data_IF_767578492373
#
_entry.id   IF_767578492373
#
_cell.length_a   1.000
_cell.length_b   1.000
_cell.length_c   1.000
_cell.angle_alpha   90.00
_cell.angle_beta   90.00
_cell.angle_gamma   90.00
#
_symmetry.space_group_name_H-M   'P 1'
#
loop_
_entity.id
_entity.type
_entity.pdbx_description
1 polymer ?
#
# COMPACT_ATOMS: atom_id res chain seq x y z
N UNK A 1 2.92 20.08 -32.19
CA UNK A 1 3.34 18.72 -30.78
C UNK A 1 2.10 18.02 -30.53
N UNK A 2 1.01 18.35 -31.01
CA UNK A 2 0.05 17.86 -30.41
C UNK A 2 -0.80 16.48 -31.30
N UNK A 3 -0.56 16.12 -32.79
CA UNK A 3 -0.67 15.53 -33.40
C UNK A 3 -0.19 13.95 -33.58
N UNK A 4 0.75 13.66 -32.19
CA UNK A 4 1.34 12.55 -32.12
C UNK A 4 1.33 12.11 -30.19
N UNK A 5 1.02 12.88 -29.60
CA UNK A 5 0.74 12.58 -28.10
C UNK A 5 -0.72 11.94 -27.95
N UNK A 6 -1.95 12.68 -28.46
CA UNK A 6 -2.91 12.31 -28.43
C UNK A 6 -3.74 11.05 -28.79
N UNK A 7 -2.90 10.75 -30.15
CA UNK A 7 -3.25 9.01 -30.62
C UNK A 7 -2.59 8.08 -29.90
N UNK A 8 -1.54 8.71 -29.36
CA UNK A 8 -0.88 7.77 -28.10
C UNK A 8 -1.43 7.07 -26.91
N UNK A 9 -1.87 8.12 -26.37
CA UNK A 9 -2.66 8.19 -24.91
C UNK A 9 -4.20 7.42 -25.66
N UNK A 10 -5.01 7.71 -26.35
CA UNK A 10 -6.21 7.15 -26.83
C UNK A 10 -6.05 5.41 -27.30
N UNK A 11 -4.37 5.34 -27.92
CA UNK A 11 -4.42 3.65 -28.31
C UNK A 11 -4.17 2.99 -27.11
N UNK A 12 -3.54 3.69 -25.90
CA UNK A 12 -3.37 3.10 -24.36
C UNK A 12 -4.02 3.02 -23.64
N UNK A 13 -5.45 4.22 -23.79
CA UNK A 13 -6.94 3.75 -23.08
C UNK A 13 -7.45 2.65 -23.89
N UNK A 14 -7.45 2.69 -24.81
CA UNK A 14 -8.45 1.68 -25.28
C UNK A 14 -7.78 0.67 -25.73
N UNK A 15 -6.22 0.15 -25.57
CA UNK A 15 -5.44 -1.34 -25.68
C UNK A 15 -5.82 -2.14 -24.17
N UNK A 16 -6.12 -0.89 -23.05
CA UNK A 16 -6.43 -1.51 -21.89
C UNK A 16 -7.62 -1.10 -21.15
N UNK A 17 -8.93 -1.06 -22.02
CA UNK A 17 -9.66 -0.93 -21.84
C UNK A 17 -10.19 0.18 -20.51
N UNK A 18 -9.51 1.03 -20.48
CA UNK A 18 -9.66 1.98 -19.59
C UNK A 18 -10.44 3.83 -19.92
N UNK A 19 -11.14 3.98 -19.21
CA UNK A 19 -11.97 4.77 -19.12
C UNK A 19 -10.92 5.69 -19.95
N UNK A 20 -12.02 6.87 -20.97
CA UNK A 20 -11.51 7.77 -21.14
C UNK A 20 -11.00 9.46 -20.03
N UNK A 21 -11.65 8.93 -18.65
CA UNK A 21 -11.58 9.91 -17.97
C UNK A 21 -9.77 9.82 -17.25
N UNK A 22 -9.09 8.64 -17.64
CA UNK A 22 -8.15 8.27 -17.42
C UNK A 22 -6.92 9.06 -18.30
N UNK A 23 -6.71 10.12 -19.01
CA UNK A 23 -6.33 10.42 -20.05
C UNK A 23 -5.04 11.22 -19.65
N UNK A 24 -5.06 12.07 -18.32
CA UNK A 24 -4.18 12.68 -17.52
C UNK A 24 -3.06 11.76 -17.19
N UNK A 25 -3.53 10.17 -16.80
CA UNK A 25 -2.88 9.37 -16.11
C UNK A 25 -1.86 8.27 -17.20
N UNK A 26 -2.39 8.01 -18.03
CA UNK A 26 -1.85 7.90 -19.76
C UNK A 26 -0.97 8.74 -20.38
N UNK A 27 -1.41 9.73 -20.24
CA UNK A 27 -0.16 10.76 -20.38
C UNK A 27 1.32 11.00 -20.09
N UNK A 28 0.91 11.19 -18.69
CA UNK A 28 2.07 11.30 -17.91
C UNK A 28 2.90 9.77 -18.03
N UNK A 29 2.42 8.47 -17.92
CA UNK A 29 2.86 7.35 -18.39
C UNK A 29 3.56 7.22 -19.25
N UNK A 30 3.36 7.86 -20.43
CA UNK A 30 4.08 7.96 -21.77
C UNK A 30 5.57 8.97 -21.70
N UNK A 31 5.13 9.54 -20.47
CA UNK A 31 6.96 10.34 -20.70
C UNK A 31 7.72 9.66 -19.42
N UNK A 32 7.66 8.40 -18.97
CA UNK A 32 8.65 7.78 -18.09
C UNK A 32 8.02 7.88 -16.66
N UNK A 33 7.23 9.20 -16.52
CA UNK A 33 6.93 9.33 -15.01
C UNK A 33 5.54 9.19 -14.57
N UNK A 34 5.56 9.17 -13.09
CA UNK A 34 4.31 8.97 -12.26
C UNK A 34 3.30 9.99 -12.55
N UNK A 35 2.16 9.99 -13.05
CA UNK A 35 1.51 11.36 -12.85
C UNK A 35 1.06 11.86 -11.72
N UNK A 36 1.43 11.42 -10.87
CA UNK A 36 1.76 12.90 -9.42
C UNK A 36 3.29 12.97 -9.60
N UNK A 37 4.03 12.45 -10.32
CA UNK A 37 5.10 13.63 -10.44
C UNK A 37 5.07 14.19 -11.69
N UNK A 38 4.71 13.70 -12.58
CA UNK A 38 4.33 15.13 -13.52
C UNK A 38 3.41 16.29 -13.27
N UNK A 39 2.55 15.92 -12.23
CA UNK A 39 1.53 16.76 -11.50
C UNK A 39 2.38 17.84 -10.95
N UNK A 40 2.67 16.98 -9.83
CA UNK A 40 3.31 17.93 -8.35
C UNK A 40 4.73 18.50 -8.61
N UNK A 41 5.35 17.56 -9.54
CA UNK A 41 6.91 17.82 -9.93
C UNK A 41 7.72 17.40 -8.79
N UNK A 42 7.18 16.40 -7.97
CA UNK A 42 7.57 15.79 -6.83
C UNK A 42 7.56 14.68 -6.61
N UNK A 43 8.59 13.59 -6.15
CA UNK A 43 8.18 12.11 -6.10
C UNK A 43 7.12 11.97 -5.16
N UNK A 44 5.88 11.11 -5.35
CA UNK A 44 5.17 10.55 -4.23
C UNK A 44 5.76 10.03 -3.23
N UNK A 45 5.65 10.32 -1.77
CA UNK A 45 6.30 9.83 -0.66
C UNK A 45 5.07 8.13 -0.57
N UNK A 46 6.47 6.94 -0.66
CA UNK A 46 5.69 5.88 -0.58
C UNK A 46 5.95 4.97 0.61
N UNK A 47 6.61 6.35 1.75
CA UNK A 47 7.11 5.58 3.47
C UNK A 47 5.81 4.62 3.56
N UNK A 48 4.68 4.48 3.41
CA UNK A 48 3.38 4.00 3.93
C UNK A 48 2.90 2.83 3.18
N UNK A 49 3.57 2.49 1.51
CA UNK A 49 3.71 1.35 1.30
C UNK A 49 4.46 0.13 2.03
N UNK A 50 3.77 -1.36 1.95
CA UNK A 50 4.48 -2.05 2.82
C UNK A 50 4.57 -3.45 2.17
N UNK A 51 5.66 -3.82 2.11
CA UNK A 51 5.40 -5.25 1.67
C UNK A 51 4.45 -6.40 1.70
N UNK A 52 3.70 -6.71 1.06
CA UNK A 52 2.17 -7.78 1.20
C UNK A 52 3.27 -9.48 1.77
N UNK A 53 2.79 -9.64 2.71
CA UNK A 53 2.88 -10.97 3.63
C UNK A 53 4.21 -10.94 4.37
N UNK A 54 4.41 -9.49 4.83
CA UNK A 54 5.57 -9.62 5.52
C UNK A 54 5.00 -9.53 7.05
N UNK A 55 6.37 -9.87 8.28
CA UNK A 55 5.87 -10.54 9.31
C UNK A 55 5.82 -9.18 10.35
N UNK A 56 5.05 -8.97 10.80
CA UNK A 56 4.33 -7.79 11.72
C UNK A 56 4.31 -8.06 13.08
N UNK A 57 4.54 -7.18 13.94
CA UNK A 57 4.41 -7.42 15.24
C UNK A 57 3.48 -6.22 15.91
N UNK A 58 1.93 -6.72 16.25
CA UNK A 58 1.00 -5.66 16.95
C UNK A 58 1.31 -5.69 17.88
N UNK A 59 1.54 -4.10 18.93
CA UNK A 59 1.69 -3.53 20.21
C UNK A 59 0.07 -3.42 20.97
N UNK A 60 -0.31 -4.54 22.02
CA UNK A 60 -0.91 -3.25 22.65
C UNK A 60 -0.74 -1.90 23.46
N UNK A 61 -1.66 -0.94 23.04
CA UNK A 61 -1.78 0.02 22.78
C UNK A 61 -1.14 0.55 24.84
N UNK A 62 -0.58 1.59 25.11
CA UNK A 62 -0.31 1.59 26.92
C UNK A 62 -1.67 2.23 27.15
N UNK A 63 -2.34 2.68 26.46
CA UNK A 63 -3.58 2.89 27.25
C UNK A 63 -4.70 2.11 27.46
N UNK A 64 -4.61 0.95 27.11
CA UNK A 64 -5.08 -0.39 27.23
C UNK A 64 -4.87 -1.56 28.31
N UNK A 65 -3.29 -0.82 28.74
CA UNK A 65 -2.63 -2.41 29.43
C UNK A 65 -2.99 -1.82 30.63
N UNK A 66 -3.32 -2.84 31.33
CA UNK A 66 -4.02 -3.76 32.79
C UNK A 66 -2.85 -3.46 33.82
N UNK A 67 -1.45 -3.53 33.12
CA UNK A 67 -0.39 -3.42 34.19
C UNK A 67 0.83 -3.29 33.42
N UNK A 68 2.14 -4.13 34.54
CA UNK A 68 3.47 -3.69 34.01
C UNK A 68 3.76 -4.04 32.63
N UNK A 69 4.80 -3.60 31.77
CA UNK A 69 4.79 -4.03 29.96
C UNK A 69 5.48 -5.45 30.59
N UNK A 70 4.33 -6.26 30.00
CA UNK A 70 4.70 -7.45 29.99
C UNK A 70 4.16 -8.24 27.57
N UNK A 71 4.21 -7.25 27.35
CA UNK A 71 3.50 -7.13 25.93
C UNK A 71 4.90 -7.44 25.16
N UNK A 72 4.94 -9.23 24.86
CA UNK A 72 5.61 -9.41 23.71
C UNK A 72 4.72 -8.78 22.33
N UNK A 73 5.44 -8.35 21.62
CA UNK A 73 4.22 -8.28 20.36
C UNK A 73 4.02 -9.16 19.77
N UNK A 74 2.80 -9.21 19.10
CA UNK A 74 2.21 -10.16 18.74
C UNK A 74 2.79 -10.48 17.44
N UNK A 75 3.31 -11.21 17.11
CA UNK A 75 3.16 -12.21 15.86
C UNK A 75 2.40 -12.25 14.82
N UNK A 76 2.13 -11.05 13.82
CA UNK A 76 1.27 -11.36 12.74
C UNK A 76 1.73 -11.27 11.29
N UNK A 77 0.57 -11.44 9.91
CA UNK A 77 1.02 -11.48 8.57
C UNK A 77 0.79 -9.98 8.26
N UNK A 78 1.33 -9.40 7.74
CA UNK A 78 0.71 -8.18 6.95
C UNK A 78 -0.18 -8.59 5.74
N UNK A 79 -1.55 -8.06 5.53
CA UNK A 79 -2.90 -8.09 4.54
C UNK A 79 -3.04 -7.10 3.74
N UNK A 80 -2.44 -6.20 4.51
CA UNK A 80 -3.07 -4.92 3.23
C UNK A 80 -3.77 -3.72 4.18
N UNK A 81 -4.43 -2.98 3.87
CA UNK A 81 -4.69 -1.82 4.75
C UNK A 81 -6.28 -1.75 4.48
N UNK A 82 -6.86 -1.12 5.80
CA UNK A 82 -8.40 -1.34 6.27
C UNK A 82 -8.81 -0.34 5.38
N UNK A 83 -10.02 -0.46 4.51
CA UNK A 83 -10.92 0.41 3.30
C UNK A 83 -11.76 1.34 4.29
N UNK A 84 -12.18 2.01 4.97
CA UNK A 84 -12.73 2.49 6.08
C UNK A 84 -11.78 3.77 6.99
N UNK A 85 -10.70 3.00 6.82
CA UNK A 85 -9.82 3.46 8.16
C UNK A 85 -8.30 3.46 7.97
N UNK A 86 -7.38 4.60 8.43
CA UNK A 86 -6.08 4.52 8.05
C UNK A 86 -5.42 3.97 9.16
N UNK A 87 -5.29 2.12 9.11
CA UNK A 87 -4.76 1.13 9.73
C UNK A 87 -4.66 0.41 8.71
N UNK A 88 -3.58 -0.95 8.88
CA UNK A 88 -3.88 -2.21 8.57
C UNK A 88 -4.07 -3.18 9.16
N UNK A 89 -4.60 -3.86 7.87
CA UNK A 89 -4.80 -5.66 7.78
C UNK A 89 -3.51 -6.80 8.27
N UNK A 90 -4.15 -7.12 9.42
CA UNK A 90 -2.92 -8.09 9.71
C UNK A 90 -3.56 -9.07 10.50
N UNK A 91 -3.16 -10.36 9.92
CA UNK A 91 -3.54 -12.13 10.19
C UNK A 91 -2.55 -12.41 11.68
N UNK A 92 -2.98 -12.41 12.42
CA UNK A 92 -2.36 -12.86 13.52
C UNK A 92 -2.17 -14.52 13.54
N UNK A 93 -0.78 -14.49 13.87
CA UNK A 93 -0.64 -15.72 13.39
C UNK A 93 -0.69 -17.36 14.42
N UNK A 94 -1.51 -16.58 15.87
CA UNK A 94 -1.64 -17.68 16.79
C UNK A 94 -2.82 -18.08 16.34
N UNK A 95 -4.18 -17.02 15.57
CA UNK A 95 -5.57 -17.10 16.08
C UNK A 95 -6.23 -17.63 14.52
N UNK A 96 -5.02 -17.27 13.33
CA UNK A 96 -5.49 -17.00 12.30
C UNK A 96 -6.46 -16.21 11.84
N UNK A 97 -6.74 -15.21 12.91
CA UNK A 97 -8.13 -13.79 13.25
C UNK A 97 -7.41 -12.82 12.08
N UNK A 98 -7.88 -12.41 11.30
CA UNK A 98 -7.61 -11.17 10.47
C UNK A 98 -8.01 -9.57 12.24
N UNK A 99 -7.50 -8.76 11.92
CA UNK A 99 -7.53 -7.69 12.60
C UNK A 99 -7.34 -6.23 12.26
N UNK A 100 -7.75 -5.20 12.36
CA UNK A 100 -7.69 -3.98 11.48
C UNK A 100 -6.55 -3.18 13.10
N UNK A 101 -5.11 -2.80 12.76
CA UNK A 101 -4.18 -2.39 13.58
C UNK A 101 -4.20 -1.07 12.94
N UNK A 102 -3.74 -0.29 13.75
CA UNK A 102 -3.16 1.37 13.63
C UNK A 102 -1.41 1.18 13.60
N UNK A 103 -1.02 0.60 14.95
CA UNK A 103 0.03 0.33 15.44
C UNK A 103 1.00 -0.59 15.37
N UNK A 104 1.58 -0.93 14.11
CA UNK A 104 2.11 -2.38 13.55
C UNK A 104 3.86 -2.30 13.74
N UNK A 105 4.51 -2.85 13.99
CA UNK A 105 6.12 -2.61 13.37
C UNK A 105 6.31 -3.62 12.07
N UNK A 106 6.69 -2.92 11.61
CA UNK A 106 6.86 -4.12 10.41
C UNK A 106 8.06 -4.94 10.00
N UNK A 107 9.02 -6.10 10.22
CA UNK A 107 9.78 -6.83 9.62
C UNK A 107 9.65 -7.08 8.28
N UNK A 108 10.03 -6.44 7.27
CA UNK A 108 9.80 -6.14 6.05
C UNK A 108 10.82 -7.39 5.39
N UNK A 109 12.05 -7.42 6.01
CA UNK A 109 13.61 -8.45 5.80
C UNK A 109 13.00 -9.95 5.65
N UNK A 110 11.80 -9.88 6.78
CA UNK A 110 11.49 -11.37 6.86
C UNK A 110 9.92 -11.49 5.96
N UNK A 111 9.71 -11.80 4.59
CA UNK A 111 8.92 -12.27 4.20
C UNK A 111 8.77 -13.73 4.59
N UNK A 112 7.61 -14.25 4.95
CA UNK A 112 7.35 -15.50 4.88
C UNK A 112 6.74 -15.84 3.96
N UNK A 113 8.10 -16.62 2.92
CA UNK A 113 7.73 -16.95 1.36
C UNK A 113 6.35 -17.41 1.33
N UNK A 114 5.12 -17.11 0.47
CA UNK A 114 4.43 -18.31 0.35
C UNK A 114 4.79 -18.29 -1.11
N UNK A 115 5.70 -20.16 -0.91
CA UNK A 115 5.90 -20.79 -2.33
C UNK A 115 4.68 -20.90 -3.16
#
# INVERSE_FOLDING_TARGET
MNGVVLPRVRRMLTSVDLADLLWGEAFASLAGETPYAGRFRERPDVSELRIWGCLTFSFTQKVLRKGKPKNLGKPGIFLGYAKNSISYQEMDLKSGKVQELRTVAFAEDWTIGVM
#
